data_IF_548081456861
#
_entry.id   IF_548081456861
#
_cell.length_a   1.000
_cell.length_b   1.000
_cell.length_c   1.000
_cell.angle_alpha   90.00
_cell.angle_beta   90.00
_cell.angle_gamma   90.00
#
_symmetry.space_group_name_H-M   'P 1'
#
loop_
_entity.id
_entity.type
_entity.pdbx_description
1 polymer ?
#
# COMPACT_ATOMS: atom_id res chain seq x y z
N UNK A 1 3.74 -16.67 -2.04
CA UNK A 1 3.18 -15.25 -2.38
C UNK A 1 3.81 -14.32 -2.22
N UNK A 2 4.17 -12.87 -2.82
CA UNK A 2 4.88 -11.87 -3.02
C UNK A 2 4.44 -11.14 -1.19
N UNK A 3 5.87 -11.35 -0.84
CA UNK A 3 5.93 -10.14 0.51
C UNK A 3 5.45 -8.74 -0.14
N UNK A 4 5.14 -7.84 0.81
CA UNK A 4 5.06 -6.30 0.69
C UNK A 4 6.03 -6.05 1.13
N UNK A 5 7.19 -5.59 0.42
CA UNK A 5 8.63 -4.53 1.22
C UNK A 5 8.04 -3.04 0.84
N UNK A 6 9.08 -2.47 1.33
CA UNK A 6 8.76 -0.90 1.27
C UNK A 6 9.06 -0.02 -0.02
N UNK A 7 9.59 -1.09 -0.85
CA UNK A 7 10.19 -1.16 -2.21
C UNK A 7 9.14 -1.24 -2.87
N UNK A 8 8.16 -2.18 -2.88
CA UNK A 8 7.09 -2.22 -3.52
C UNK A 8 6.11 -0.82 -3.67
N UNK A 9 5.59 -0.85 -1.98
CA UNK A 9 4.83 0.41 -1.86
C UNK A 9 5.75 1.22 -2.31
N UNK A 10 6.80 1.93 -2.34
CA UNK A 10 6.98 3.29 -2.95
C UNK A 10 7.23 3.11 -4.41
N UNK A 11 7.13 1.98 -5.11
CA UNK A 11 7.41 1.46 -6.42
C UNK A 11 5.60 1.89 -6.85
N UNK A 12 4.79 1.91 -6.07
CA UNK A 12 3.22 2.01 -6.25
C UNK A 12 2.74 3.56 -5.86
N UNK A 13 4.02 4.05 -5.55
CA UNK A 13 3.35 5.74 -5.36
C UNK A 13 3.13 6.23 -3.72
N UNK A 14 3.15 5.09 -2.82
CA UNK A 14 2.68 5.39 -1.76
C UNK A 14 3.82 6.08 -0.83
N UNK A 15 3.71 6.46 0.20
CA UNK A 15 4.60 6.71 1.32
C UNK A 15 4.44 5.77 2.20
N UNK A 16 5.29 5.43 3.39
CA UNK A 16 5.17 4.75 4.45
C UNK A 16 4.52 5.16 5.29
N UNK A 17 3.98 5.92 5.47
CA UNK A 17 2.94 6.73 6.03
C UNK A 17 1.59 6.25 5.94
N UNK A 18 1.20 6.29 4.59
CA UNK A 18 0.10 5.95 3.85
C UNK A 18 -0.17 4.22 4.23
N UNK A 19 1.05 3.75 3.50
CA UNK A 19 1.24 2.03 3.91
C UNK A 19 0.52 1.51 5.28
N UNK A 20 0.92 2.59 6.07
CA UNK A 20 1.09 2.04 7.13
C UNK A 20 -1.02 2.47 7.98
N UNK A 21 -1.24 3.64 7.42
CA UNK A 21 -2.85 3.94 7.22
C UNK A 21 -3.74 3.01 6.47
N UNK A 22 -3.31 2.41 5.26
CA UNK A 22 -3.46 1.20 4.60
C UNK A 22 -3.83 -0.19 5.65
N UNK A 23 -2.59 -0.65 6.16
CA UNK A 23 -2.64 -1.53 7.05
C UNK A 23 -3.36 -1.29 8.26
N UNK A 24 -3.95 -0.15 9.01
CA UNK A 24 -4.59 0.14 9.86
C UNK A 24 -6.09 0.01 9.63
N UNK A 25 -6.60 0.62 8.44
CA UNK A 25 -7.86 0.51 7.58
C UNK A 25 -7.79 -0.86 7.65
N UNK A 26 -7.31 -2.06 6.86
CA UNK A 26 -7.57 -3.75 6.88
C UNK A 26 -7.24 -3.94 8.02
N UNK A 27 -6.89 -4.18 8.85
CA UNK A 27 -6.34 -4.81 10.18
C UNK A 27 -5.28 -5.90 9.54
N UNK A 28 -4.93 -5.82 8.82
CA UNK A 28 -4.09 -6.82 8.01
C UNK A 28 -3.06 -5.92 6.94
N UNK A 29 -1.87 -6.63 6.87
CA UNK A 29 -1.35 -6.55 5.36
C UNK A 29 -2.15 -6.70 3.91
N UNK A 30 -1.88 -5.80 3.05
CA UNK A 30 -2.44 -5.33 1.77
C UNK A 30 -1.89 -6.11 0.81
N UNK A 31 -2.33 -6.73 -0.60
CA UNK A 31 -1.72 -7.22 -1.30
C UNK A 31 -1.94 -6.17 -2.46
N UNK A 32 -0.95 -6.94 -3.47
CA UNK A 32 -0.14 -5.95 -4.60
C UNK A 32 -1.61 -5.33 -5.43
N UNK A 33 -2.91 -5.60 -5.31
CA UNK A 33 -3.96 -5.43 -6.35
C UNK A 33 -4.57 -4.02 -4.81
N UNK A 34 -4.80 -4.51 -3.80
CA UNK A 34 -5.36 -4.13 -2.76
C UNK A 34 -4.36 -2.51 -3.21
N UNK A 35 -2.86 -2.08 -2.70
CA UNK A 35 -1.91 -1.60 -3.11
C UNK A 35 -2.14 -0.69 -4.21
N UNK A 36 -2.39 -0.93 -5.25
CA UNK A 36 -2.55 -0.26 -6.48
C UNK A 36 -3.92 0.42 -6.64
N UNK A 37 -4.87 -0.40 -5.94
CA UNK A 37 -6.14 0.69 -5.51
C UNK A 37 -6.25 1.96 -4.69
N UNK A 38 -5.32 1.76 -3.85
CA UNK A 38 -5.09 2.64 -2.92
C UNK A 38 -3.99 3.76 -3.27
N UNK A 39 -3.00 3.41 -3.89
CA UNK A 39 -2.12 3.83 -4.87
C UNK A 39 -3.12 5.28 -6.09
N UNK A 40 -3.85 4.53 -6.35
CA UNK A 40 -5.16 5.42 -7.65
C UNK A 40 -5.52 6.60 -6.71
N UNK A 41 -6.50 5.66 -5.80
CA UNK A 41 -7.27 6.59 -4.76
C UNK A 41 -6.65 7.83 -4.04
N UNK A 42 -5.61 8.03 -3.10
CA UNK A 42 -4.67 8.37 -2.92
C UNK A 42 -3.63 9.46 -3.49
N UNK A 43 -3.81 9.57 -4.77
CA UNK A 43 -2.40 10.10 -5.59
C UNK A 43 -2.78 11.69 -5.85
N UNK A 44 -3.88 12.65 -4.92
CA UNK A 44 -3.95 13.86 -5.35
C UNK A 44 -2.90 14.46 -4.84
#
# INVERSE_FOLDING_TARGET
MTEITPEIVADHGLKPDEYEQIRGHLGREPNLLELGIFSVMWSE
#
